data_IF_929761882496
#
_entry.id   IF_929761882496
#
_cell.length_a   1.000
_cell.length_b   1.000
_cell.length_c   1.000
_cell.angle_alpha   90.00
_cell.angle_beta   90.00
_cell.angle_gamma   90.00
#
_symmetry.space_group_name_H-M   'P 1'
#
loop_
_entity.id
_entity.type
_entity.pdbx_description
1 polymer ?
#
# COMPACT_ATOMS: atom_id res chain seq x y z
N UNK A 1 -5.03 17.57 8.41
CA UNK A 1 -4.10 16.44 8.71
C UNK A 1 -4.46 15.49 9.67
N UNK A 2 -3.99 14.01 8.73
CA UNK A 2 -4.74 12.53 8.99
C UNK A 2 -4.35 12.52 10.39
N UNK A 3 -5.56 12.21 11.58
CA UNK A 3 -5.20 11.81 12.63
C UNK A 3 -4.08 10.84 12.88
N UNK A 4 -4.38 9.54 12.17
CA UNK A 4 -3.25 8.37 12.08
C UNK A 4 -2.07 8.29 12.01
N UNK A 5 -1.84 9.22 11.36
CA UNK A 5 -0.07 9.48 10.98
C UNK A 5 0.34 10.65 11.71
N UNK A 6 -0.59 11.31 12.63
CA UNK A 6 -0.11 11.88 13.98
C UNK A 6 0.44 10.92 15.16
N UNK A 7 -0.72 9.66 15.00
CA UNK A 7 -0.37 8.91 16.19
C UNK A 7 0.87 8.14 15.69
N UNK A 8 1.06 7.28 14.25
CA UNK A 8 2.11 6.67 14.41
C UNK A 8 3.18 7.96 14.41
N UNK A 9 3.68 8.70 14.17
CA UNK A 9 4.69 9.89 14.37
C UNK A 9 5.22 9.93 15.68
N UNK A 10 3.94 10.00 16.70
CA UNK A 10 4.26 9.87 17.94
C UNK A 10 4.50 8.87 18.67
N UNK A 11 4.19 7.39 18.42
CA UNK A 11 4.84 6.25 18.43
C UNK A 11 5.75 6.00 18.53
N UNK A 12 6.43 6.12 16.90
CA UNK A 12 8.03 6.03 16.70
C UNK A 12 8.45 6.90 17.36
N UNK A 13 8.46 8.14 17.71
CA UNK A 13 9.16 9.32 18.64
C UNK A 13 9.58 9.12 20.11
N UNK A 14 8.08 8.05 20.72
CA UNK A 14 7.79 7.54 22.10
C UNK A 14 9.14 5.95 22.30
N UNK A 15 8.71 5.41 21.54
CA UNK A 15 9.25 4.16 21.74
C UNK A 15 10.48 3.99 21.78
N UNK A 16 11.24 4.70 20.84
CA UNK A 16 12.50 4.70 20.64
C UNK A 16 13.00 3.31 19.45
N UNK A 17 11.27 2.27 18.56
CA UNK A 17 11.65 2.10 17.51
C UNK A 17 12.97 2.65 15.88
N UNK A 18 13.36 1.90 15.51
CA UNK A 18 13.95 1.80 14.12
C UNK A 18 13.14 2.21 12.92
N UNK A 19 11.37 2.38 13.45
CA UNK A 19 10.99 2.65 12.22
C UNK A 19 10.73 4.04 12.12
N UNK A 20 10.65 4.28 10.48
CA UNK A 20 10.55 5.89 10.20
C UNK A 20 9.59 6.13 9.51
N UNK A 21 8.75 7.20 9.38
CA UNK A 21 7.68 8.10 8.63
C UNK A 21 8.04 8.85 7.76
N UNK A 22 7.73 8.01 6.49
CA UNK A 22 8.20 9.16 5.12
C UNK A 22 6.72 9.80 4.89
N UNK A 23 6.45 10.73 4.94
CA UNK A 23 5.36 11.94 3.97
C UNK A 23 5.52 11.70 2.97
N UNK A 24 4.01 11.70 2.14
CA UNK A 24 3.79 11.16 0.98
C UNK A 24 2.79 12.22 0.95
N UNK A 25 2.07 12.04 -0.57
CA UNK A 25 0.96 13.36 -1.03
C UNK A 25 0.00 11.94 -0.72
N UNK A 26 -1.32 12.30 -1.14
CA UNK A 26 -2.60 11.57 -0.83
C UNK A 26 -2.59 10.97 -1.97
N UNK A 27 -2.39 10.72 -3.06
CA UNK A 27 -2.84 10.08 -4.14
C UNK A 27 -1.75 9.07 -4.72
N UNK A 28 -0.29 9.63 -4.67
CA UNK A 28 0.80 9.14 -5.30
C UNK A 28 1.77 9.03 -4.86
N UNK A 29 2.59 8.07 -4.48
CA UNK A 29 4.26 7.95 -3.87
C UNK A 29 5.06 6.92 -4.50
N UNK A 30 6.22 6.77 -4.22
CA UNK A 30 6.53 5.61 -4.64
C UNK A 30 8.40 5.96 -3.66
N UNK A 31 8.87 4.46 -3.44
CA UNK A 31 9.91 4.40 -2.88
C UNK A 31 10.75 3.56 -3.74
N UNK A 32 12.55 3.86 -3.99
CA UNK A 32 13.18 2.47 -3.71
C UNK A 32 13.83 2.06 -2.80
N UNK A 33 13.77 0.81 -2.58
CA UNK A 33 14.13 0.42 -1.35
C UNK A 33 15.08 -1.12 -1.86
N UNK A 34 16.34 -0.95 -1.58
CA UNK A 34 17.24 -1.95 -2.04
C UNK A 34 17.25 -2.20 -3.44
N UNK A 35 17.12 -1.44 -4.37
CA UNK A 35 16.79 -1.43 -5.83
C UNK A 35 15.63 -1.70 -6.40
N UNK A 36 14.44 -2.23 -5.39
CA UNK A 36 13.11 -2.27 -5.82
C UNK A 36 12.49 -1.31 -5.71
N UNK A 37 11.86 -1.37 -6.72
CA UNK A 37 11.25 0.36 -6.88
C UNK A 37 10.00 0.13 -6.51
N UNK A 38 8.93 0.62 -5.36
CA UNK A 38 7.33 0.54 -5.16
C UNK A 38 6.61 1.74 -5.53
N UNK A 39 5.90 1.50 -5.93
CA UNK A 39 4.58 2.52 -6.33
C UNK A 39 3.40 2.81 -5.26
N UNK A 40 3.38 3.48 -4.51
CA UNK A 40 1.97 3.75 -3.58
C UNK A 40 1.47 4.70 -4.27
N UNK A 41 -1.00 4.43 -4.39
CA UNK A 41 -1.68 5.21 -4.61
C UNK A 41 -2.74 4.84 -3.93
N UNK A 42 -3.83 5.80 -3.43
CA UNK A 42 -4.64 5.52 -2.58
C UNK A 42 -5.74 4.69 -3.37
N UNK A 43 -6.04 4.33 -4.79
CA UNK A 43 -6.64 3.22 -5.19
C UNK A 43 -8.46 3.54 -6.03
N UNK A 44 -8.37 5.11 -5.85
CA UNK A 44 -9.44 5.63 -6.15
C UNK A 44 -9.53 6.30 -7.66
N UNK A 45 -8.08 6.80 -7.77
CA UNK A 45 -7.98 7.82 -9.34
C UNK A 45 -7.22 6.97 -10.17
N UNK A 46 -6.48 5.61 -9.78
CA UNK A 46 -5.65 4.08 -10.19
C UNK A 46 -6.08 2.98 -9.72
N UNK A 47 -7.37 2.34 -10.57
CA UNK A 47 -7.57 1.30 -9.83
C UNK A 47 -7.17 0.12 -9.96
N UNK A 48 -6.29 -0.73 -9.12
CA UNK A 48 -5.65 -1.81 -9.06
C UNK A 48 -6.02 -3.14 -9.25
N UNK A 49 -7.51 -2.98 -9.53
CA UNK A 49 -8.35 -3.94 -10.41
C UNK A 49 -7.87 -3.95 -11.75
N UNK A 50 -7.38 -3.12 -12.23
CA UNK A 50 -7.31 -2.96 -13.65
C UNK A 50 -5.24 -3.22 -14.12
N UNK A 51 -5.32 -4.74 -15.06
CA UNK A 51 -3.98 -5.14 -14.90
C UNK A 51 -3.30 -4.51 -14.99
N UNK A 52 -3.44 -3.49 -16.10
CA UNK A 52 -2.75 -2.39 -17.36
C UNK A 52 -2.13 -1.04 -15.71
N UNK A 53 -2.33 -0.56 -14.70
CA UNK A 53 -2.45 0.21 -13.39
C UNK A 53 -0.69 0.10 -13.40
N UNK A 54 -0.26 -0.53 -13.29
CA UNK A 54 1.33 -0.95 -13.40
C UNK A 54 1.99 -0.38 -14.30
N UNK A 55 1.57 -0.57 -15.57
CA UNK A 55 2.48 -0.31 -16.58
C UNK A 55 2.07 0.97 -16.96
N UNK A 56 0.78 1.69 -16.75
CA UNK A 56 0.30 3.20 -17.19
C UNK A 56 0.82 3.90 -15.56
N UNK A 57 1.39 3.33 -14.57
CA UNK A 57 2.10 4.29 -13.45
C UNK A 57 3.62 4.51 -14.09
N UNK A 58 4.23 3.28 -14.94
CA UNK A 58 5.52 3.77 -15.09
C UNK A 58 5.69 4.16 -16.46
N UNK A 59 5.06 4.10 -17.43
CA UNK A 59 4.84 5.48 -18.14
C UNK A 59 4.41 6.35 -17.67
N UNK A 60 3.51 6.75 -17.03
CA UNK A 60 3.71 8.59 -16.15
C UNK A 60 4.59 8.70 -15.64
N UNK A 61 5.34 7.74 -14.94
CA UNK A 61 6.55 8.53 -13.99
C UNK A 61 7.97 7.98 -14.66
N UNK A 62 7.66 7.61 -15.81
CA UNK A 62 9.05 7.20 -16.44
C UNK A 62 9.88 5.99 -15.81
N UNK A 63 9.19 5.61 -15.14
CA UNK A 63 10.09 4.51 -14.08
C UNK A 63 9.77 3.07 -14.12
N UNK A 64 10.71 2.02 -13.90
CA UNK A 64 10.19 0.34 -14.07
C UNK A 64 9.63 0.79 -12.51
N UNK A 65 8.53 -0.01 -12.05
CA UNK A 65 8.12 -0.38 -10.71
C UNK A 65 7.80 -1.93 -10.71
N UNK A 66 8.17 -2.75 -9.53
CA UNK A 66 8.08 -4.08 -9.84
C UNK A 66 6.83 -4.29 -8.41
N UNK A 67 6.30 -3.59 -7.73
CA UNK A 67 4.46 -3.74 -7.54
C UNK A 67 4.47 -1.89 -7.42
N UNK A 68 3.01 -1.85 -7.59
CA UNK A 68 2.17 -1.26 -7.20
C UNK A 68 0.85 -1.63 -5.84
N UNK A 69 0.85 -0.78 -4.65
CA UNK A 69 0.64 -0.89 -3.69
C UNK A 69 -0.82 0.43 -3.39
N UNK A 70 -1.54 -0.16 -2.90
CA UNK A 70 -2.99 0.76 -2.63
C UNK A 70 -4.09 0.27 -1.67
N UNK A 71 -4.92 1.37 -1.45
CA UNK A 71 -5.69 0.83 -0.29
C UNK A 71 -7.53 1.41 -0.87
N UNK A 72 -8.20 2.27 -0.07
CA UNK A 72 -9.40 2.36 -0.88
C UNK A 72 -10.41 1.64 -0.51
N UNK A 73 -10.03 -0.01 -1.23
CA UNK A 73 -11.20 -0.71 -0.85
C UNK A 73 -11.46 -1.46 0.39
N UNK A 74 -10.72 -1.57 0.87
CA UNK A 74 -10.56 -1.95 2.55
C UNK A 74 -10.46 -3.67 2.29
N UNK A 75 -10.26 -4.02 1.28
CA UNK A 75 -10.05 -5.37 1.08
C UNK A 75 -8.69 -5.94 0.30
N UNK A 76 -8.09 -7.07 0.96
CA UNK A 76 -7.02 -7.89 0.38
C UNK A 76 -7.12 -8.26 -0.82
N UNK A 77 -6.52 -8.08 -1.85
CA UNK A 77 -6.29 -8.60 -3.25
C UNK A 77 -4.60 -8.66 -3.61
N UNK A 78 -4.05 -9.22 -4.53
CA UNK A 78 -2.54 -9.42 -5.11
C UNK A 78 -3.03 -10.01 -6.25
N UNK A 79 -2.31 -9.18 -7.28
CA UNK A 79 -2.51 -10.03 -8.61
C UNK A 79 -0.76 -9.82 -9.33
N UNK A 80 -0.34 -11.07 -9.59
CA UNK A 80 0.90 -10.72 -10.44
C UNK A 80 0.39 -10.38 -12.08
N UNK A 81 0.89 -9.23 -12.59
CA UNK A 81 0.67 -8.77 -13.87
C UNK A 81 2.32 -8.71 -14.85
N UNK A 82 2.79 -9.47 -14.77
CA UNK A 82 4.37 -9.43 -15.21
C UNK A 82 4.94 -10.60 -14.35
N UNK A 83 6.16 -10.48 -14.94
CA UNK A 83 7.60 -11.38 -14.39
C UNK A 83 7.78 -11.23 -13.34
N UNK A 84 7.73 -11.38 -11.77
CA UNK A 84 8.24 -11.30 -10.40
C UNK A 84 7.11 -9.59 -10.41
N UNK A 85 5.99 -8.99 -10.76
CA UNK A 85 5.62 -7.53 -10.52
C UNK A 85 3.86 -7.70 -10.39
N UNK A 86 3.68 -7.22 -9.18
CA UNK A 86 2.60 -7.09 -8.64
C UNK A 86 1.60 -6.08 -8.59
N UNK A 87 0.15 -5.76 -8.52
CA UNK A 87 -0.90 -4.48 -8.18
C UNK A 87 -0.89 -5.39 -6.57
N UNK A 88 -1.16 -4.46 -5.52
CA UNK A 88 -1.53 -5.37 -4.04
C UNK A 88 -2.29 -4.06 -3.59
N UNK A 89 -3.50 -4.67 -3.31
CA UNK A 89 -4.32 -3.42 -2.36
C UNK A 89 -4.70 -4.28 -1.03
N UNK A 90 -4.61 -3.36 -0.01
CA UNK A 90 -4.18 -3.92 1.36
C UNK A 90 -5.70 -3.36 2.39
N UNK A 91 -5.81 -3.84 3.14
CA UNK A 91 -7.06 -4.20 3.84
C UNK A 91 -6.94 -3.00 4.63
N UNK A 92 -7.94 -2.66 5.43
CA UNK A 92 -8.52 -1.52 6.59
C UNK A 92 -7.71 -2.35 7.51
N UNK A 93 -6.98 -1.19 8.95
CA UNK A 93 -6.50 -1.08 9.63
C UNK A 93 -7.26 -0.98 10.80
N UNK A 94 -8.73 -0.69 10.30
CA UNK A 94 -9.89 0.00 10.83
C UNK A 94 -10.67 -0.98 10.84
N UNK A 95 -10.97 -1.92 10.20
CA UNK A 95 -11.46 -2.80 9.36
C UNK A 95 -13.13 -2.53 9.56
N UNK A 96 -13.83 -2.98 9.93
CA UNK A 96 -15.60 -2.65 9.74
C UNK A 96 -16.36 -1.91 10.69
N UNK A 97 -17.18 -0.89 10.47
CA UNK A 97 -17.83 -0.24 11.08
C UNK A 97 -18.96 0.10 10.98
N UNK A 98 -19.61 0.81 11.39
CA UNK A 98 -21.20 1.33 10.76
C UNK A 98 -21.42 1.75 9.26
N UNK A 99 -20.81 2.32 9.15
CA UNK A 99 -20.53 2.94 8.56
C UNK A 99 -19.92 1.67 6.84
N UNK A 100 -19.16 0.95 6.64
CA UNK A 100 -18.61 0.14 6.14
C UNK A 100 -19.70 -1.07 5.87
N UNK A 101 -20.52 -1.33 6.92
CA UNK A 101 -21.32 -2.36 6.93
C UNK A 101 -22.95 -1.69 5.76
N UNK A 102 -23.00 -0.41 6.16
CA UNK A 102 -24.02 0.20 5.51
C UNK A 102 -23.75 0.24 3.42
N UNK A 103 -22.31 0.48 3.12
CA UNK A 103 -21.83 0.49 2.37
C UNK A 103 -21.49 -0.96 1.69
N UNK A 104 -21.58 -1.50 2.79
CA UNK A 104 -21.32 -3.00 2.14
C UNK A 104 -19.76 -3.43 1.72
N UNK A 105 -18.83 -2.74 2.39
CA UNK A 105 -17.37 -2.72 2.47
C UNK A 105 -16.71 -2.85 3.51
N UNK A 106 -17.35 -4.34 3.58
CA UNK A 106 -17.03 -5.56 4.91
C UNK A 106 -15.98 -5.71 4.75
N UNK A 107 -14.71 -5.45 6.10
CA UNK A 107 -13.59 -6.34 6.02
C UNK A 107 -12.81 -6.39 7.70
N UNK A 108 -12.31 -7.59 7.16
CA UNK A 108 -11.41 -8.06 8.62
C UNK A 108 -10.00 -6.76 8.78
N UNK A 109 -9.92 -7.04 10.22
CA UNK A 109 -8.73 -5.73 10.37
C UNK A 109 -7.46 -6.31 9.37
N UNK A 110 -6.64 -6.12 9.05
CA UNK A 110 -4.98 -6.20 8.25
C UNK A 110 -4.80 -5.08 7.97
N UNK A 111 -3.57 -5.23 7.87
CA UNK A 111 -1.94 -4.39 6.92
C UNK A 111 -1.49 -5.12 6.20
N UNK A 112 -1.21 -4.46 5.51
CA UNK A 112 -0.11 -4.72 4.72
C UNK A 112 1.67 -4.57 4.61
N UNK A 113 2.78 -5.58 4.25
CA UNK A 113 3.90 -5.36 4.64
C UNK A 113 4.76 -5.49 3.01
N UNK A 114 5.90 -4.91 3.08
CA UNK A 114 6.61 -5.00 1.66
C UNK A 114 8.06 -5.67 2.79
N UNK A 115 8.74 -7.13 2.41
CA UNK A 115 9.70 -7.50 3.05
C UNK A 115 10.47 -7.19 1.55
N UNK A 116 11.59 -6.84 1.98
CA UNK A 116 12.48 -6.47 0.82
C UNK A 116 13.97 -6.56 1.41
N UNK A 117 14.70 -7.60 0.51
CA UNK A 117 16.24 -8.01 0.75
C UNK A 117 16.38 -7.35 -0.86
N UNK A 118 18.10 -7.22 -0.89
CA UNK A 118 18.40 -6.99 -2.29
C UNK A 118 18.74 -8.13 -3.69
N UNK A 119 17.78 -9.35 -3.51
CA UNK A 119 18.02 -10.37 -4.27
C UNK A 119 16.14 -10.70 -4.56
N UNK A 120 14.72 -10.21 -3.94
CA UNK A 120 14.06 -10.42 -3.75
C UNK A 120 13.07 -9.69 -2.91
N UNK A 121 11.58 -9.48 -3.17
CA UNK A 121 10.47 -8.86 -2.27
C UNK A 121 9.78 -9.84 -2.27
N UNK A 122 8.80 -9.42 -0.82
CA UNK A 122 7.58 -10.58 -0.55
C UNK A 122 6.44 -8.89 -0.33
N UNK A 123 5.25 -9.48 -0.59
CA UNK A 123 3.83 -8.88 -0.13
C UNK A 123 3.17 -9.84 0.55
N UNK A 124 3.12 -9.54 1.86
CA UNK A 124 1.98 -9.64 2.56
C UNK A 124 0.88 -9.35 3.42
N UNK A 125 -0.09 -9.89 3.61
CA UNK A 125 -0.95 -9.22 4.60
C UNK A 125 -1.13 -9.73 5.61
N UNK A 126 -0.95 -8.84 7.05
CA UNK A 126 -0.93 -9.04 8.53
C UNK A 126 -2.48 -9.04 9.13
N UNK A 127 -2.96 -9.97 9.55
CA UNK A 127 -3.99 -9.66 10.58
C UNK A 127 -3.91 -9.20 11.99
N UNK A 128 -4.76 -8.15 12.23
CA UNK A 128 -4.49 -7.59 13.29
C UNK A 128 -5.89 -7.92 14.23
#
# INVERSE_FOLDING_TARGET
VNISNQIIKMWIELSGSDVEFIDSDSYFTDINVQGWNFAFVHGDRNSLNKKTTLAELGEQYDRHYDAVLGGHLHRFSMLEVGDNRFQATFGSIKGMDEYSKKISAKSSRSQGVVLVNQNEFEIRKVKL
#
